data_IF_905618130470
#
_entry.id   IF_905618130470
#
_cell.length_a   1.000
_cell.length_b   1.000
_cell.length_c   1.000
_cell.angle_alpha   90.00
_cell.angle_beta   90.00
_cell.angle_gamma   90.00
#
_symmetry.space_group_name_H-M   'P 1'
#
loop_
_entity.id
_entity.type
_entity.pdbx_description
1 polymer ?
#
# COMPACT_ATOMS: atom_id res chain seq x y z
N UNK A 1 -6.10 6.91 1.57
CA UNK A 1 -4.78 7.55 1.96
C UNK A 1 -3.85 7.05 0.80
N UNK A 2 -2.90 7.45 0.29
CA UNK A 2 -1.62 6.60 -0.32
C UNK A 2 -0.65 7.10 0.27
N UNK A 3 0.70 6.29 -0.56
CA UNK A 3 2.06 6.16 0.22
C UNK A 3 2.89 5.77 -1.30
N UNK A 4 4.00 6.90 -1.08
CA UNK A 4 5.00 6.00 -2.33
C UNK A 4 6.46 5.34 -1.39
N UNK A 5 6.91 4.25 -2.49
CA UNK A 5 7.66 4.21 -2.10
C UNK A 5 8.85 4.15 -3.25
N UNK A 6 10.51 4.39 -3.00
CA UNK A 6 11.70 4.17 -4.02
C UNK A 6 12.23 3.25 -3.92
N UNK A 7 12.87 2.63 -5.03
CA UNK A 7 14.30 1.70 -4.68
C UNK A 7 14.40 1.72 -6.13
N UNK A 8 15.85 2.55 -6.44
CA UNK A 8 17.03 2.68 -7.68
C UNK A 8 16.18 3.59 -8.67
N UNK A 9 15.50 4.37 -8.53
CA UNK A 9 14.29 5.42 -9.44
C UNK A 9 13.20 4.44 -9.85
N UNK A 10 12.59 3.42 -9.48
CA UNK A 10 11.17 2.56 -9.31
C UNK A 10 10.73 3.04 -8.45
N UNK A 11 9.17 3.57 -8.56
CA UNK A 11 8.06 3.87 -6.98
C UNK A 11 7.41 2.72 -7.88
N UNK A 12 6.97 2.32 -6.45
CA UNK A 12 6.21 1.49 -5.58
C UNK A 12 4.87 2.19 -4.91
N UNK A 13 3.55 2.05 -5.23
CA UNK A 13 2.97 3.21 -4.31
C UNK A 13 1.48 2.17 -4.02
N UNK A 14 1.19 2.79 -2.91
CA UNK A 14 -0.35 1.53 -1.86
C UNK A 14 -1.07 2.62 -1.94
N UNK A 15 -2.02 2.03 -1.87
CA UNK A 15 -3.56 3.29 -1.44
C UNK A 15 -4.22 2.35 -0.26
N UNK A 16 -5.03 3.09 0.68
CA UNK A 16 -5.75 2.42 1.32
C UNK A 16 -7.32 3.24 1.18
N UNK A 17 -8.05 2.62 0.97
CA UNK A 17 -9.58 2.94 -0.10
C UNK A 17 -10.48 2.63 1.10
N UNK A 18 -11.69 3.37 1.34
CA UNK A 18 -13.17 2.70 1.71
C UNK A 18 -13.58 2.35 0.61
N UNK A 19 -13.61 0.78 0.27
CA UNK A 19 -14.57 -0.18 -0.37
C UNK A 19 -15.90 0.12 -0.29
N UNK A 20 -16.62 -0.17 -1.67
CA UNK A 20 -17.82 -0.41 -1.83
C UNK A 20 -18.64 -1.40 -0.82
N UNK A 21 -20.14 -1.12 -0.12
CA UNK A 21 -20.39 -1.09 0.56
C UNK A 21 -19.85 -1.29 2.60
N UNK A 22 -18.72 -0.24 2.54
CA UNK A 22 -18.60 -0.19 3.54
C UNK A 22 -17.11 -1.50 4.45
N UNK A 23 -16.43 -1.61 3.52
CA UNK A 23 -15.44 -2.54 3.45
C UNK A 23 -14.18 -1.29 3.71
N UNK A 24 -12.90 -2.03 3.18
CA UNK A 24 -11.78 -1.03 3.04
C UNK A 24 -11.17 -2.34 2.00
N UNK A 25 -10.14 -1.21 0.98
CA UNK A 25 -9.74 -1.85 -0.18
C UNK A 25 -8.07 -1.05 0.11
N UNK A 26 -7.33 -2.69 0.02
CA UNK A 26 -5.70 -2.37 0.06
C UNK A 26 -5.17 -2.62 -1.34
N UNK A 27 -4.81 -1.04 -1.99
CA UNK A 27 -4.72 -1.56 -3.74
C UNK A 27 -2.91 -1.36 -3.38
N UNK A 28 -1.86 -1.66 -4.08
CA UNK A 28 -0.82 -2.05 -4.74
C UNK A 28 -0.86 -1.53 -6.07
N UNK A 29 0.17 -0.33 -6.36
CA UNK A 29 0.73 -0.44 -8.40
C UNK A 29 2.21 -0.70 -8.03
N UNK A 30 2.45 -1.44 -8.64
CA UNK A 30 3.63 -1.74 -8.79
C UNK A 30 4.04 -1.01 -10.17
N UNK A 31 5.95 -0.98 -10.13
CA UNK A 31 6.23 -0.36 -10.87
C UNK A 31 6.09 0.18 -12.70
N UNK A 32 5.72 -1.26 -12.80
CA UNK A 32 5.19 -1.28 -14.07
C UNK A 32 3.74 -0.88 -14.18
N UNK A 33 3.08 -0.57 -13.43
CA UNK A 33 2.10 -0.01 -13.29
C UNK A 33 0.21 -0.94 -13.24
N UNK A 34 1.15 -2.26 -12.85
CA UNK A 34 0.12 -3.22 -12.17
C UNK A 34 -0.26 -2.93 -10.98
N UNK A 35 -2.19 -3.45 -11.08
CA UNK A 35 -2.55 -2.45 -9.78
C UNK A 35 -3.17 -4.03 -9.18
N UNK A 36 -2.70 -3.98 -7.93
CA UNK A 36 -2.88 -5.47 -6.97
C UNK A 36 -3.98 -4.94 -6.06
N UNK A 37 -5.34 -5.55 -5.46
CA UNK A 37 -6.53 -5.12 -5.38
C UNK A 37 -6.87 -5.84 -3.82
N UNK A 38 -6.44 -5.88 -2.77
CA UNK A 38 -6.95 -6.85 -1.63
C UNK A 38 -8.24 -6.40 -1.05
N UNK A 39 -9.35 -6.77 -0.68
CA UNK A 39 -10.29 -6.32 -0.14
C UNK A 39 -10.66 -6.91 1.47
N UNK A 40 -10.90 -6.05 2.42
CA UNK A 40 -11.33 -6.37 3.72
C UNK A 40 -12.16 -5.68 4.53
N UNK A 41 -13.02 -6.91 5.57
CA UNK A 41 -14.66 -5.87 6.29
C UNK A 41 -13.84 -4.88 7.48
N UNK A 42 -12.64 -5.47 7.93
CA UNK A 42 -12.19 -4.56 9.36
C UNK A 42 -10.97 -3.79 8.72
N UNK A 43 -11.47 -2.74 9.53
CA UNK A 43 -10.04 -1.56 9.83
C UNK A 43 -8.76 -1.90 10.16
N UNK A 44 -8.66 -3.41 11.24
CA UNK A 44 -7.81 -3.84 12.11
C UNK A 44 -7.14 -4.62 11.05
N UNK A 45 -7.60 -5.55 10.16
CA UNK A 45 -7.26 -6.13 8.93
C UNK A 45 -6.59 -5.60 7.93
N UNK A 46 -7.28 -4.88 7.38
CA UNK A 46 -6.05 -3.36 6.46
C UNK A 46 -4.90 -2.98 7.28
N UNK A 47 -5.01 -2.14 8.46
CA UNK A 47 -3.85 -2.26 9.28
C UNK A 47 -2.58 -3.04 9.24
N UNK A 48 -2.45 -3.95 9.87
CA UNK A 48 -2.20 -5.31 10.32
C UNK A 48 -1.53 -5.53 8.54
N UNK A 49 -2.12 -5.35 7.17
CA UNK A 49 -1.42 -5.95 6.30
C UNK A 49 -0.70 -4.98 6.05
N UNK A 50 -1.32 -3.65 6.29
CA UNK A 50 -0.21 -2.49 5.62
C UNK A 50 1.55 -2.56 6.56
N UNK A 51 1.11 -3.02 7.62
CA UNK A 51 2.21 -3.00 8.69
C UNK A 51 2.85 -4.12 7.92
N UNK A 52 2.75 -5.72 7.60
CA UNK A 52 2.89 -6.64 7.19
C UNK A 52 3.82 -5.94 5.36
N UNK A 53 2.36 -5.68 4.45
CA UNK A 53 3.62 -5.06 3.27
C UNK A 53 4.86 -4.11 3.53
N UNK A 54 4.75 -3.28 4.69
CA UNK A 54 5.59 -2.10 4.70
C UNK A 54 7.11 -2.73 5.32
N UNK A 55 7.60 -3.92 6.08
CA UNK A 55 7.97 -4.80 6.35
C UNK A 55 8.72 -5.69 5.51
N UNK A 56 7.46 -6.07 4.45
CA UNK A 56 8.38 -6.79 3.02
C UNK A 56 8.95 -5.82 2.63
N UNK A 57 8.37 -5.06 2.03
CA UNK A 57 9.21 -4.10 0.74
C UNK A 57 10.32 -3.50 1.35
N UNK A 58 10.29 -2.72 2.56
CA UNK A 58 11.86 -2.50 3.43
C UNK A 58 12.62 -4.04 3.46
N UNK A 59 12.37 -4.66 3.66
CA UNK A 59 13.21 -6.31 3.21
C UNK A 59 13.86 -5.69 2.06
N UNK A 60 13.21 -6.06 0.84
CA UNK A 60 13.54 -6.06 -0.88
C UNK A 60 14.25 -4.41 -1.07
N UNK A 61 14.46 -3.94 -0.11
CA UNK A 61 15.19 -2.36 -0.33
C UNK A 61 14.50 -1.38 -0.74
N UNK A 62 13.34 -1.42 -0.69
CA UNK A 62 12.43 -0.49 -1.24
C UNK A 62 12.54 0.96 0.72
N UNK A 63 12.61 2.34 -0.01
CA UNK A 63 12.84 3.03 1.13
C UNK A 63 11.32 3.90 0.85
N UNK A 64 10.87 4.93 2.33
CA UNK A 64 9.61 5.58 2.47
C UNK A 64 9.22 4.83 3.77
N UNK A 65 7.49 5.33 3.95
CA UNK A 65 7.13 5.91 3.12
C UNK A 65 7.53 7.49 2.63
N UNK A 66 7.35 7.88 1.34
CA UNK A 66 8.14 9.47 1.35
C UNK A 66 7.12 10.68 0.90
N UNK A 67 5.74 10.16 0.91
CA UNK A 67 4.61 10.98 1.49
C UNK A 67 3.24 10.39 2.03
N UNK A 68 2.84 10.98 2.70
CA UNK A 68 1.75 11.41 3.03
C UNK A 68 1.19 13.08 3.31
N UNK A 69 -0.47 12.79 2.12
CA UNK A 69 -0.50 13.95 1.58
C UNK A 69 -1.99 14.24 1.99
N UNK A 70 -2.49 14.55 3.77
CA UNK A 70 -3.65 15.43 4.26
C UNK A 70 -4.40 16.59 3.60
#
# INVERSE_FOLDING_TARGET
>A
MFWWFERKGQFLRYEAREGANGGYEFCVIDPDGTEHVERFADSAELTKRQEEFEQRITSEGWTGPHGWNV
#
